data_IF_118008239657
#
_entry.id   IF_118008239657
#
_cell.length_a   1.000
_cell.length_b   1.000
_cell.length_c   1.000
_cell.angle_alpha   90.00
_cell.angle_beta   90.00
_cell.angle_gamma   90.00
#
_symmetry.space_group_name_H-M   'P 1'
#
loop_
_entity.id
_entity.type
_entity.pdbx_description
1 polymer ?
#
# COMPACT_ATOMS: atom_id res chain seq x y z
N UNK A 1 -17.67 17.86 -29.02
CA UNK A 1 -16.27 17.65 -29.33
C UNK A 1 -15.67 17.08 -28.58
N UNK A 2 -14.73 15.97 -29.33
CA UNK A 2 -14.03 14.95 -28.58
C UNK A 2 -12.82 15.54 -28.24
N UNK A 3 -12.52 15.00 -26.67
CA UNK A 3 -11.24 15.93 -25.77
C UNK A 3 -9.82 15.07 -25.68
N UNK A 4 -9.47 15.91 -25.63
CA UNK A 4 -7.85 15.83 -25.43
C UNK A 4 -7.23 15.01 -23.59
N UNK A 5 -7.15 14.19 -23.40
CA UNK A 5 -7.23 14.08 -21.87
C UNK A 5 -5.80 13.19 -21.51
N UNK A 6 -5.14 13.70 -20.33
CA UNK A 6 -3.90 13.54 -19.84
C UNK A 6 -4.32 12.94 -18.23
N UNK A 7 -3.70 11.61 -18.23
CA UNK A 7 -3.70 11.33 -16.57
C UNK A 7 -2.58 11.40 -16.35
N UNK A 8 -1.98 11.62 -14.83
CA UNK A 8 -0.98 11.54 -14.56
C UNK A 8 -0.92 11.18 -13.53
N UNK A 9 -0.08 10.39 -12.94
CA UNK A 9 0.90 9.64 -11.73
C UNK A 9 1.82 10.13 -11.19
N UNK A 10 2.02 11.24 -10.14
CA UNK A 10 3.42 11.65 -10.17
C UNK A 10 4.39 11.18 -9.42
N UNK A 11 5.37 11.70 -9.51
CA UNK A 11 6.85 10.68 -9.48
C UNK A 11 6.80 10.15 -8.13
N UNK A 12 6.07 9.48 -7.24
CA UNK A 12 5.99 8.66 -6.18
C UNK A 12 6.45 7.42 -6.51
N UNK A 13 7.11 6.08 -5.81
CA UNK A 13 7.15 5.05 -5.62
C UNK A 13 5.96 4.07 -5.69
N UNK A 14 5.20 3.41 -6.48
CA UNK A 14 4.52 2.55 -6.29
C UNK A 14 4.28 1.19 -6.71
N UNK A 15 3.66 0.20 -6.10
CA UNK A 15 3.94 -1.43 -6.34
C UNK A 15 2.75 -1.47 -7.40
N UNK A 16 1.91 -0.94 -7.29
CA UNK A 16 0.28 -1.42 -8.12
C UNK A 16 -0.10 -0.03 -9.06
N UNK A 17 -0.48 -0.49 -10.13
CA UNK A 17 -0.90 0.80 -11.09
C UNK A 17 -2.48 1.75 -10.49
N UNK A 18 -2.19 3.00 -11.00
CA UNK A 18 -3.30 3.44 -10.49
C UNK A 18 -4.42 3.68 -10.58
N UNK A 19 -5.25 2.52 -10.20
CA UNK A 19 -6.72 2.19 -10.50
C UNK A 19 -7.78 3.47 -11.08
N UNK A 20 -8.18 4.34 -10.07
CA UNK A 20 -8.94 5.49 -10.82
C UNK A 20 -8.66 6.09 -11.78
N UNK A 21 -7.23 6.07 -12.07
CA UNK A 21 -6.85 6.32 -13.55
C UNK A 21 -7.31 5.65 -14.92
N UNK A 22 -6.67 4.30 -14.27
CA UNK A 22 -7.27 3.26 -15.50
C UNK A 22 -8.87 3.61 -15.51
N UNK A 23 -9.66 3.60 -14.31
CA UNK A 23 -11.34 3.73 -14.64
C UNK A 23 -11.67 4.93 -15.28
N UNK A 24 -10.65 5.86 -15.46
CA UNK A 24 -11.13 7.56 -15.61
C UNK A 24 -10.73 7.09 -17.29
N UNK A 25 -9.78 6.64 -17.51
CA UNK A 25 -8.96 6.10 -18.83
C UNK A 25 -10.41 5.91 -19.84
N UNK A 26 -11.15 4.40 -18.80
CA UNK A 26 -12.28 3.79 -19.83
C UNK A 26 -13.42 4.77 -19.87
N UNK A 27 -13.67 5.44 -18.79
CA UNK A 27 -14.70 6.25 -18.62
C UNK A 27 -14.69 7.66 -20.06
N UNK A 28 -13.37 7.88 -20.24
CA UNK A 28 -13.14 8.69 -21.32
C UNK A 28 -12.71 8.36 -23.06
N UNK A 29 -12.61 7.26 -22.91
CA UNK A 29 -12.48 6.85 -24.21
C UNK A 29 -14.43 5.86 -24.82
N UNK A 30 -14.79 5.30 -23.87
CA UNK A 30 -16.17 4.94 -24.29
C UNK A 30 -17.23 6.40 -24.71
N UNK A 31 -16.68 7.50 -24.39
CA UNK A 31 -16.94 9.03 -24.84
C UNK A 31 -16.66 9.31 -26.19
N UNK A 32 -15.53 8.66 -26.78
CA UNK A 32 -14.88 9.33 -27.55
C UNK A 32 -13.49 9.70 -27.31
N UNK A 33 -13.36 10.10 -26.02
CA UNK A 33 -12.02 11.07 -25.92
C UNK A 33 -10.97 10.11 -26.74
N UNK A 34 -9.72 11.35 -26.61
CA UNK A 34 -8.41 10.74 -26.84
C UNK A 34 -7.75 10.66 -25.42
N UNK A 35 -7.00 9.70 -24.77
CA UNK A 35 -6.53 9.68 -23.50
C UNK A 35 -4.83 9.31 -23.71
N UNK A 36 -4.30 9.97 -23.46
CA UNK A 36 -2.86 9.84 -23.04
C UNK A 36 -2.46 9.23 -21.33
N UNK A 37 -1.90 8.45 -20.80
CA UNK A 37 -1.36 8.24 -19.03
C UNK A 37 0.73 8.71 -19.33
N UNK A 38 0.78 9.57 -18.52
CA UNK A 38 2.25 9.46 -18.20
C UNK A 38 2.26 9.30 -16.79
N UNK A 39 3.86 9.14 -16.41
CA UNK A 39 4.42 8.61 -14.63
C UNK A 39 5.05 9.86 -14.76
N UNK A 40 5.52 10.69 -13.71
CA UNK A 40 6.66 11.48 -13.72
C UNK A 40 8.12 11.00 -13.15
N UNK A 41 8.55 9.97 -12.97
CA UNK A 41 9.55 9.66 -12.70
C UNK A 41 10.04 8.73 -13.90
N UNK A 42 10.96 9.28 -14.63
CA UNK A 42 11.55 8.42 -15.53
C UNK A 42 11.99 6.83 -15.10
N UNK A 43 12.39 6.46 -13.93
CA UNK A 43 13.00 5.93 -13.23
C UNK A 43 12.31 4.65 -13.57
N UNK A 44 10.77 3.68 -13.74
CA UNK A 44 10.87 2.24 -14.60
C UNK A 44 9.83 2.38 -15.51
N UNK A 45 10.79 3.10 -16.80
CA UNK A 45 10.06 2.78 -18.39
C UNK A 45 9.53 1.14 -18.50
N UNK A 46 9.75 0.15 -17.49
CA UNK A 46 9.15 -0.93 -17.33
C UNK A 46 7.72 -1.48 -16.69
N UNK A 47 7.47 -0.46 -15.56
CA UNK A 47 6.16 -0.92 -15.32
C UNK A 47 5.30 -1.43 -15.48
N UNK A 48 4.73 -2.38 -15.74
CA UNK A 48 4.18 -3.11 -16.49
C UNK A 48 4.08 -3.24 -18.00
N UNK A 49 4.97 -3.07 -18.47
CA UNK A 49 4.50 -2.68 -20.18
C UNK A 49 4.31 -1.20 -20.56
N UNK A 50 4.49 -0.07 -19.12
CA UNK A 50 4.26 0.98 -19.98
C UNK A 50 5.14 1.83 -20.40
N UNK A 51 4.79 2.39 -21.86
CA UNK A 51 5.29 3.25 -22.75
C UNK A 51 5.65 4.63 -22.47
N UNK A 52 5.80 5.59 -22.19
CA UNK A 52 5.44 7.05 -22.48
C UNK A 52 5.02 7.34 -23.41
N UNK A 53 3.72 8.39 -23.60
CA UNK A 53 3.55 8.87 -24.73
C UNK A 53 4.53 9.83 -25.04
N UNK A 54 4.30 10.16 -26.29
CA UNK A 54 4.91 11.67 -27.14
C UNK A 54 3.90 12.67 -26.48
N UNK A 55 4.14 13.76 -25.65
CA UNK A 55 2.91 14.48 -24.90
C UNK A 55 2.16 15.70 -26.25
N UNK A 56 0.79 15.90 -26.59
CA UNK A 56 0.55 16.79 -27.05
C UNK A 56 1.15 18.29 -26.73
N UNK A 57 1.13 19.06 -27.57
CA UNK A 57 0.97 20.55 -27.57
C UNK A 57 -0.27 20.83 -26.23
N UNK A 58 -1.00 19.93 -26.40
CA UNK A 58 -2.34 20.71 -25.97
C UNK A 58 -3.45 19.65 -25.43
N UNK A 59 -3.97 19.50 -23.93
CA UNK A 59 -4.72 18.86 -23.47
C UNK A 59 -6.02 19.66 -23.01
N UNK A 60 -7.38 19.34 -23.30
CA UNK A 60 -8.55 19.93 -22.42
C UNK A 60 -8.76 20.11 -21.12
N UNK A 61 -8.16 18.55 -20.58
CA UNK A 61 -8.52 18.21 -18.99
C UNK A 61 -7.24 17.10 -19.10
N UNK A 62 -6.20 17.39 -17.54
CA UNK A 62 -5.62 16.66 -16.68
C UNK A 62 -6.24 15.78 -15.79
N UNK A 63 -6.17 14.99 -15.30
CA UNK A 63 -6.51 14.27 -13.89
C UNK A 63 -4.92 13.69 -13.48
N UNK A 64 -4.80 14.17 -12.30
CA UNK A 64 -3.34 14.29 -11.12
C UNK A 64 -4.17 13.45 -10.07
N UNK A 65 -3.41 11.83 -10.32
CA UNK A 65 -3.78 11.25 -8.85
C UNK A 65 -2.77 11.39 -7.79
N UNK A 66 -3.66 11.54 -6.37
CA UNK A 66 -2.47 11.17 -5.74
C UNK A 66 -2.88 10.33 -4.66
N UNK A 67 -1.72 9.48 -3.92
CA UNK A 67 -2.19 8.38 -3.51
C UNK A 67 -1.90 8.71 -1.26
N UNK A 68 -0.55 8.82 -1.00
CA UNK A 68 -0.20 8.66 0.80
C UNK A 68 -0.10 10.57 0.62
N UNK A 69 -0.50 10.69 2.34
CA UNK A 69 -0.25 11.64 2.67
C UNK A 69 1.20 12.47 2.45
N UNK A 70 2.43 10.79 2.69
CA UNK A 70 3.42 11.19 2.61
C UNK A 70 4.36 11.38 1.24
N UNK A 71 3.73 11.27 0.42
CA UNK A 71 3.80 11.88 -0.81
C UNK A 71 3.20 13.27 -1.32
N UNK A 72 2.91 14.06 -0.08
CA UNK A 72 2.91 15.22 -0.89
C UNK A 72 3.46 16.68 -1.59
N UNK A 73 4.63 16.34 -1.39
CA UNK A 73 5.94 17.37 -2.00
C UNK A 73 5.71 16.84 -3.56
N UNK A 74 5.65 15.16 -3.90
CA UNK A 74 5.39 14.51 -5.47
C UNK A 74 4.32 15.49 -5.53
N UNK A 75 3.20 15.09 -5.06
CA UNK A 75 1.94 15.50 -6.14
C UNK A 75 2.28 16.95 -6.02
N UNK A 76 1.98 17.68 -5.15
CA UNK A 76 2.41 19.23 -5.24
C UNK A 76 3.05 19.93 -6.27
N UNK A 77 4.36 19.20 -6.77
CA UNK A 77 5.27 19.39 -7.67
C UNK A 77 4.68 19.09 -8.85
N UNK A 78 3.96 18.08 -8.98
CA UNK A 78 3.53 17.23 -10.54
C UNK A 78 2.20 18.62 -10.77
N UNK A 79 1.73 18.75 -9.91
CA UNK A 79 0.26 19.92 -10.58
C UNK A 79 0.68 21.07 -10.81
N UNK A 80 1.99 21.70 -10.00
CA UNK A 80 2.48 23.05 -10.96
C UNK A 80 3.27 22.83 -11.71
N UNK A 81 3.59 21.82 -12.25
CA UNK A 81 4.40 21.70 -13.78
C UNK A 81 3.60 21.60 -14.74
N UNK A 82 2.46 21.13 -14.46
CA UNK A 82 0.76 20.70 -14.82
C UNK A 82 0.66 22.04 -15.27
N UNK A 83 0.27 22.82 -14.38
CA UNK A 83 -0.34 24.00 -14.38
C UNK A 83 0.20 25.02 -15.16
N UNK A 84 1.98 24.91 -14.69
CA UNK A 84 2.86 25.59 -15.89
C UNK A 84 2.91 25.46 -17.87
N UNK A 85 2.80 24.42 -17.32
CA UNK A 85 2.63 23.82 -18.82
C UNK A 85 1.75 23.37 -20.05
N UNK A 86 0.55 23.56 -19.08
CA UNK A 86 -0.59 23.79 -20.10
C UNK A 86 -1.84 24.74 -19.14
N UNK A 87 -1.42 25.92 -19.41
CA UNK A 87 -2.17 26.94 -18.62
C UNK A 87 -3.34 26.89 -19.09
N UNK A 88 -4.47 26.51 -20.42
CA UNK A 88 -5.47 26.38 -20.74
C UNK A 88 -5.87 25.14 -20.14
N UNK A 89 -5.27 24.11 -19.74
CA UNK A 89 -6.32 22.67 -19.40
C UNK A 89 -7.06 22.91 -18.42
N UNK A 90 -8.33 22.26 -17.91
CA UNK A 90 -9.06 21.97 -16.67
C UNK A 90 -8.11 20.74 -16.08
N UNK A 91 -7.15 21.41 -15.02
CA UNK A 91 -6.87 20.30 -14.24
C UNK A 91 -7.68 19.66 -12.93
N UNK A 92 -8.20 18.54 -12.68
CA UNK A 92 -8.72 17.64 -11.99
C UNK A 92 -7.41 16.91 -10.78
N UNK A 93 -7.50 17.04 -9.45
CA UNK A 93 -7.30 16.43 -8.69
C UNK A 93 -7.53 15.48 -7.97
N UNK A 94 -7.49 14.28 -7.46
CA UNK A 94 -7.97 13.64 -6.73
C UNK A 94 -7.05 12.11 -6.14
N UNK A 95 -7.74 11.69 -4.84
CA UNK A 95 -7.12 10.68 -4.77
C UNK A 95 -7.17 10.50 -3.24
N UNK A 96 -6.01 9.48 -2.32
CA UNK A 96 -6.02 9.59 -0.85
C UNK A 96 -5.80 10.62 -0.31
N UNK A 97 -4.78 11.80 -1.01
CA UNK A 97 -4.13 12.47 -0.03
C UNK A 97 -5.31 13.57 -0.73
N UNK A 98 -5.91 13.80 -1.70
CA UNK A 98 -6.60 14.63 -1.86
C UNK A 98 -7.80 14.77 -1.10
N UNK A 99 -8.27 13.80 -0.70
CA UNK A 99 -9.54 13.36 0.03
C UNK A 99 -9.19 13.50 1.69
N UNK A 100 -8.09 13.56 1.89
CA UNK A 100 -7.81 13.54 3.45
C UNK A 100 -7.24 14.89 3.59
N UNK A 101 -6.75 15.40 3.10
CA UNK A 101 -5.87 16.97 3.14
C UNK A 101 -6.63 17.98 1.76
N UNK A 102 -7.66 18.22 1.75
CA UNK A 102 -7.92 19.44 0.54
C UNK A 102 -7.58 20.25 0.76
N UNK A 103 -7.63 20.76 1.68
CA UNK A 103 -7.09 22.41 1.61
C UNK A 103 -5.69 22.56 1.55
N UNK A 104 -4.75 21.49 2.19
CA UNK A 104 -3.67 21.92 1.53
C UNK A 104 -3.42 21.72 0.54
N UNK A 105 -3.92 20.87 -0.26
CA UNK A 105 -3.68 20.86 -2.18
C UNK A 105 -4.25 22.55 -2.46
N UNK A 106 -5.51 22.59 -1.91
CA UNK A 106 -6.37 24.34 -2.68
C UNK A 106 -5.24 25.17 -1.86
N UNK A 107 -4.30 25.16 -1.05
CA UNK A 107 -3.61 26.07 -0.34
C UNK A 107 -2.29 26.44 -1.61
N UNK A 108 -2.31 25.26 -1.51
CA UNK A 108 -0.44 24.85 -2.26
C UNK A 108 -0.95 24.99 -3.82
N UNK A 109 -1.86 25.06 -4.38
CA UNK A 109 -2.49 25.20 -5.78
C UNK A 109 -2.98 26.08 -6.84
N UNK A 110 -4.10 26.26 -5.52
CA UNK A 110 -5.43 27.07 -6.13
C UNK A 110 -6.08 25.94 -6.25
N UNK A 111 -6.24 24.78 -7.14
CA UNK A 111 -7.14 23.53 -7.34
C UNK A 111 -8.01 23.42 -6.38
N UNK A 112 -9.39 22.87 -6.17
CA UNK A 112 -10.39 22.06 -5.81
C UNK A 112 -10.07 21.30 -5.97
N UNK A 113 -9.38 19.93 -4.93
CA UNK A 113 -8.89 18.79 -5.23
C UNK A 113 -10.46 18.06 -4.80
N UNK A 114 -11.05 16.91 -6.11
CA UNK A 114 -12.33 15.66 -5.78
C UNK A 114 -11.71 15.33 -4.78
N UNK A 115 -12.75 15.29 -3.64
CA UNK A 115 -12.69 14.19 -2.35
C UNK A 115 -13.28 12.94 -2.22
N UNK A 116 -13.37 12.11 -1.88
CA UNK A 116 -14.13 10.85 -1.80
C UNK A 116 -13.41 9.78 -3.29
N UNK A 117 -14.61 8.72 -3.84
CA UNK A 117 -14.74 8.53 -4.88
C UNK A 117 -15.40 9.18 -6.25
N UNK A 118 -14.62 9.12 -7.24
CA UNK A 118 -15.48 9.55 -8.53
C UNK A 118 -16.70 8.85 -9.24
N UNK A 119 -18.07 9.26 -8.94
CA UNK A 119 -19.11 7.96 -8.83
C UNK A 119 -18.87 7.66 -10.61
N UNK A 120 -18.74 8.88 -11.53
CA UNK A 120 -18.18 7.91 -12.77
C UNK A 120 -17.63 7.02 -13.63
N UNK A 121 -15.78 7.64 -12.69
CA UNK A 121 -15.51 6.27 -12.98
C UNK A 121 -15.72 4.67 -12.02
N UNK A 122 -16.23 4.76 -10.98
CA UNK A 122 -16.58 3.55 -10.20
C UNK A 122 -17.54 3.01 -11.41
N UNK A 123 -18.41 3.18 -12.24
CA UNK A 123 -19.21 2.43 -12.69
C UNK A 123 -18.24 1.78 -13.96
N UNK A 124 -16.87 2.16 -14.50
CA UNK A 124 -16.41 1.86 -15.77
C UNK A 124 -15.53 0.74 -15.05
N UNK A 125 -14.42 -0.36 -15.67
CA UNK A 125 -13.93 -1.00 -15.61
C UNK A 125 -12.51 -0.30 -16.08
N UNK A 126 -11.62 -1.02 -15.12
CA UNK A 126 -10.49 -0.87 -15.67
C UNK A 126 -9.74 -0.64 -17.02
N UNK A 127 -9.15 0.14 -17.24
CA UNK A 127 -8.28 0.36 -18.55
C UNK A 127 -6.81 -0.71 -18.40
N UNK A 128 -6.87 -1.88 -19.10
CA UNK A 128 -5.61 -2.47 -18.51
C UNK A 128 -4.76 -1.90 -19.95
N UNK A 129 -5.18 -1.52 -21.06
CA UNK A 129 -4.41 -1.06 -22.38
C UNK A 129 -2.99 -0.08 -21.63
N UNK A 130 -3.34 0.46 -20.43
CA UNK A 130 -2.07 1.24 -20.53
C UNK A 130 -1.30 0.83 -19.42
N UNK A 131 -1.53 -0.88 -19.04
CA UNK A 131 -0.43 -1.39 -18.25
C UNK A 131 -0.30 -2.97 -19.04
N UNK A 132 -0.25 -3.22 -20.18
CA UNK A 132 -0.16 -4.72 -20.84
C UNK A 132 0.40 -5.63 -20.36
N UNK A 133 1.44 -5.66 -19.59
CA UNK A 133 2.46 -6.67 -18.99
C UNK A 133 1.39 -6.60 -17.56
N UNK A 134 0.55 -5.66 -17.14
CA UNK A 134 0.18 -6.53 -15.68
C UNK A 134 -0.21 -7.48 -15.45
N UNK A 135 0.08 -8.77 -14.70
CA UNK A 135 -0.33 -10.10 -14.68
C UNK A 135 -1.87 -10.15 -13.84
N UNK A 136 -2.58 -9.28 -13.23
CA UNK A 136 -3.23 -8.96 -12.51
C UNK A 136 -4.35 -8.43 -12.86
N UNK A 137 -5.73 -8.98 -12.93
CA UNK A 137 -7.12 -7.78 -12.98
C UNK A 137 -6.71 -7.27 -11.29
N UNK A 138 -7.29 -6.02 -10.97
CA UNK A 138 -7.73 -5.21 -9.52
C UNK A 138 -8.72 -4.89 -9.62
N UNK A 139 -10.52 -5.15 -8.90
CA UNK A 139 -11.44 -5.48 -8.40
C UNK A 139 -11.71 -5.13 -6.70
N UNK A 140 -13.03 -4.39 -6.59
CA UNK A 140 -13.58 -4.39 -5.68
C UNK A 140 -14.91 -5.49 -5.68
N UNK A 141 -15.13 -6.53 -4.41
CA UNK A 141 -16.76 -6.69 -4.22
C UNK A 141 -17.81 -6.35 -3.33
N UNK A 142 -16.70 -5.05 -2.61
CA UNK A 142 -17.16 -4.12 -1.62
C UNK A 142 -16.30 -3.06 -1.82
N UNK A 143 -17.14 -1.91 -1.21
CA UNK A 143 -16.08 -0.27 -0.99
C UNK A 143 -16.47 -0.23 0.38
N UNK A 144 -15.97 0.41 1.01
CA UNK A 144 -16.09 0.93 2.36
C UNK A 144 -16.10 0.20 3.80
N UNK A 145 -16.06 0.61 4.98
CA UNK A 145 -15.83 -0.62 5.77
C UNK A 145 -16.57 0.11 7.10
N UNK A 146 -17.34 -1.05 7.73
CA UNK A 146 -18.83 -0.73 8.87
C UNK A 146 -17.87 -0.27 10.04
N UNK A 147 -16.35 -0.69 10.32
CA UNK A 147 -15.70 -0.47 11.17
C UNK A 147 -15.04 1.17 11.15
N UNK A 148 -14.59 1.61 11.80
CA UNK A 148 -14.25 3.27 12.41
C UNK A 148 -13.13 3.04 13.12
N UNK A 149 -12.22 2.25 12.61
CA UNK A 149 -10.70 2.37 12.88
C UNK A 149 -9.67 3.53 13.10
N UNK A 150 -9.35 3.95 14.34
CA UNK A 150 -8.71 5.26 14.07
C UNK A 150 -7.37 5.58 13.22
N UNK A 151 -6.68 4.90 12.93
CA UNK A 151 -5.70 4.53 11.70
C UNK A 151 -6.02 4.68 9.80
N UNK A 152 -7.39 4.28 10.34
CA UNK A 152 -8.09 4.04 8.67
C UNK A 152 -8.15 5.13 7.80
N UNK A 153 -7.96 5.25 7.03
CA UNK A 153 -8.53 6.10 6.25
C UNK A 153 -10.16 6.13 5.55
N UNK A 154 -9.91 4.84 5.42
CA UNK A 154 -11.40 4.30 4.91
C UNK A 154 -12.67 4.80 5.02
N UNK A 155 -12.59 5.37 6.78
CA UNK A 155 -13.64 6.17 7.14
C UNK A 155 -14.02 7.53 6.46
N UNK A 156 -13.02 7.98 6.07
CA UNK A 156 -12.73 9.22 5.55
C UNK A 156 -13.08 9.19 3.81
N UNK A 157 -12.51 8.30 3.00
CA UNK A 157 -12.20 8.47 1.84
C UNK A 157 -13.62 7.42 1.79
N UNK A 158 -14.15 6.53 1.99
CA UNK A 158 -14.85 5.80 1.50
C UNK A 158 -15.98 5.57 2.47
N UNK A 159 -16.98 6.22 3.00
CA UNK A 159 -17.30 6.43 4.45
C UNK A 159 -18.68 5.27 4.68
N UNK A 160 -19.28 5.25 3.11
CA UNK A 160 -20.36 4.52 2.99
C UNK A 160 -19.84 2.77 2.69
N UNK A 161 -20.24 1.86 2.94
CA UNK A 161 -20.49 0.50 2.79
C UNK A 161 -21.55 0.18 2.08
N UNK A 162 -20.74 -0.43 0.74
CA UNK A 162 -21.82 -0.94 -0.59
C UNK A 162 -21.08 -2.28 -0.79
N UNK A 163 -22.25 -2.66 -1.73
CA UNK A 163 -21.59 -3.69 -2.82
C UNK A 163 -21.77 -3.45 -4.29
N UNK A 164 -20.75 -4.21 -4.66
CA UNK A 164 -20.28 -4.27 -5.95
C UNK A 164 -20.62 -5.67 -6.43
N UNK A 165 -22.06 -5.75 -7.29
CA UNK A 165 -22.86 -6.97 -7.75
C UNK A 165 -21.77 -7.50 -8.73
N UNK A 166 -21.32 -5.86 -9.78
CA UNK A 166 -21.10 -6.60 -11.04
C UNK A 166 -19.39 -6.90 -11.26
N UNK A 167 -18.92 -7.32 -9.72
CA UNK A 167 -17.54 -6.97 -9.82
C UNK A 167 -16.32 -7.52 -10.84
N UNK A 168 -17.39 -8.52 -11.66
CA UNK A 168 -16.65 -9.35 -12.96
C UNK A 168 -16.59 -8.91 -13.84
N UNK A 169 -17.01 -7.03 -14.31
CA UNK A 169 -16.87 -6.60 -15.65
C UNK A 169 -15.29 -5.89 -14.96
N UNK A 170 -14.70 -6.04 -14.47
CA UNK A 170 -13.52 -5.19 -14.31
C UNK A 170 -12.33 -6.42 -14.73
N UNK A 171 -12.79 -7.68 -14.67
CA UNK A 171 -11.72 -8.67 -14.95
C UNK A 171 -10.98 -8.61 -16.39
N UNK A 172 -9.92 -8.59 -16.50
CA UNK A 172 -9.50 -9.28 -17.70
C UNK A 172 -9.26 -10.34 -17.91
N UNK A 173 -9.87 -11.33 -18.85
CA UNK A 173 -10.02 -12.74 -18.94
C UNK A 173 -8.74 -13.37 -19.39
N UNK A 174 -7.60 -12.52 -19.72
CA UNK A 174 -6.27 -13.13 -19.75
C UNK A 174 -5.28 -12.67 -19.21
N UNK A 175 -5.50 -12.12 -17.71
CA UNK A 175 -4.78 -12.05 -16.86
C UNK A 175 -4.70 -13.41 -15.45
N UNK A 176 -3.91 -13.34 -15.08
CA UNK A 176 -3.77 -14.57 -14.09
C UNK A 176 -4.20 -14.97 -12.76
N UNK A 177 -4.12 -13.60 -12.34
CA UNK A 177 -4.53 -13.71 -11.08
C UNK A 177 -5.99 -12.52 -10.86
N UNK A 178 -6.51 -12.22 -9.83
CA UNK A 178 -7.29 -11.02 -9.67
C UNK A 178 -6.94 -10.15 -7.90
N UNK A 179 -6.58 -9.36 -8.24
CA UNK A 179 -6.30 -8.65 -6.67
C UNK A 179 -7.73 -7.93 -6.45
N UNK A 180 -8.16 -8.44 -5.42
CA UNK A 180 -9.17 -7.09 -4.65
C UNK A 180 -8.61 -6.47 -3.41
N UNK A 181 -9.37 -5.42 -3.74
CA UNK A 181 -8.82 -4.40 -2.78
C UNK A 181 -9.98 -3.84 -1.99
N UNK A 182 -10.95 -4.90 -1.91
CA UNK A 182 -11.79 -4.52 -0.75
C UNK A 182 -11.60 -4.50 0.67
N UNK A 183 -11.84 -3.07 1.51
CA UNK A 183 -11.31 -2.78 2.67
C UNK A 183 -12.03 -3.69 3.77
N UNK A 184 -13.17 -4.41 3.78
CA UNK A 184 -13.86 -5.93 4.68
C UNK A 184 -14.77 -6.65 3.84
N UNK A 185 -13.98 -7.41 2.87
CA UNK A 185 -15.00 -8.22 2.50
C UNK A 185 -16.08 -9.53 3.23
N UNK A 186 -15.36 -9.95 4.26
CA UNK A 186 -15.68 -10.84 5.01
C UNK A 186 -17.30 -10.03 5.63
N UNK A 187 -17.66 -8.86 5.76
CA UNK A 187 -18.91 -8.20 5.91
C UNK A 187 -20.09 -8.25 4.88
N UNK A 188 -19.36 -8.57 3.84
CA UNK A 188 -20.61 -8.74 2.97
C UNK A 188 -21.61 -9.68 3.06
N UNK A 189 -23.08 -8.96 2.36
CA UNK A 189 -23.79 -9.94 2.87
C UNK A 189 -24.01 -10.99 2.01
N UNK A 190 -23.30 -10.96 0.43
CA UNK A 190 -23.31 -11.78 -0.93
C UNK A 190 -21.91 -12.37 -0.65
N UNK A 191 -21.22 -12.75 0.65
CA UNK A 191 -20.49 -13.59 0.35
C UNK A 191 -20.28 -14.59 0.00
N UNK A 192 -21.30 -15.77 0.00
CA UNK A 192 -22.09 -17.02 -0.39
C UNK A 192 -21.75 -16.92 -1.70
N UNK A 193 -22.66 -15.80 -2.42
CA UNK A 193 -22.56 -15.43 -3.88
C UNK A 193 -21.65 -15.79 -4.74
N UNK A 194 -20.63 -14.46 -3.74
CA UNK A 194 -19.31 -14.11 -4.57
C UNK A 194 -18.61 -15.56 -4.44
N UNK A 195 -18.42 -15.81 -3.84
CA UNK A 195 -17.67 -17.54 -3.10
C UNK A 195 -17.88 -18.51 -4.76
N UNK A 196 -19.21 -18.60 -5.30
CA UNK A 196 -19.74 -19.33 -6.22
C UNK A 196 -19.13 -18.49 -7.83
N UNK A 197 -19.00 -17.67 -7.53
CA UNK A 197 -18.65 -16.61 -8.91
C UNK A 197 -16.87 -16.95 -9.01
N UNK A 198 -16.07 -17.00 -7.67
CA UNK A 198 -15.27 -17.19 -8.02
C UNK A 198 -14.70 -18.29 -8.19
N UNK A 199 -15.32 -19.58 -7.56
CA UNK A 199 -15.16 -21.06 -8.55
C UNK A 199 -15.31 -21.07 -9.37
N UNK A 200 -16.12 -20.41 -10.32
CA UNK A 200 -16.57 -20.45 -11.96
C UNK A 200 -15.41 -19.99 -12.61
N UNK A 201 -14.37 -18.71 -11.84
CA UNK A 201 -13.41 -17.81 -12.72
C UNK A 201 -12.05 -19.09 -12.59
N UNK A 202 -11.93 -19.74 -12.04
CA UNK A 202 -10.94 -20.57 -11.29
C UNK A 202 -9.42 -19.94 -12.02
N UNK A 203 -9.94 -18.52 -11.47
CA UNK A 203 -8.42 -18.04 -11.07
C UNK A 203 -7.29 -17.87 -10.00
N UNK A 204 -6.37 -17.00 -9.93
CA UNK A 204 -5.44 -17.04 -8.55
C UNK A 204 -6.32 -15.88 -7.35
N UNK A 205 -6.50 -15.94 -6.32
CA UNK A 205 -7.08 -14.58 -6.07
C UNK A 205 -6.15 -14.19 -4.67
N UNK A 206 -5.70 -12.68 -4.77
CA UNK A 206 -5.18 -12.11 -3.54
C UNK A 206 -6.31 -11.10 -2.91
N UNK A 207 -6.81 -11.50 -1.76
CA UNK A 207 -7.48 -10.30 -0.76
C UNK A 207 -6.52 -9.42 -0.12
N UNK A 208 -5.60 -8.65 -0.91
CA UNK A 208 -4.43 -7.61 -0.65
C UNK A 208 -4.54 -6.81 0.55
N UNK A 209 -6.01 -6.02 0.87
CA UNK A 209 -6.13 -5.41 2.18
C UNK A 209 -6.17 -6.08 3.58
N UNK A 210 -6.55 -7.68 3.46
CA UNK A 210 -6.43 -8.94 4.36
C UNK A 210 -7.68 -8.90 4.82
N UNK A 211 -8.28 -10.16 5.40
CA UNK A 211 -9.69 -10.26 6.18
C UNK A 211 -9.83 -10.06 7.33
N UNK A 212 -11.18 -9.64 7.71
CA UNK A 212 -11.12 -9.17 9.14
C UNK A 212 -10.81 -10.84 9.94
N UNK A 213 -10.15 -11.19 10.88
CA UNK A 213 -10.13 -12.32 11.57
C UNK A 213 -11.03 -12.59 13.04
N UNK A 214 -11.78 -11.68 12.77
CA UNK A 214 -13.23 -11.44 14.08
C UNK A 214 -14.33 -12.04 13.19
N UNK A 215 -14.35 -12.14 12.15
CA UNK A 215 -15.47 -12.78 10.91
C UNK A 215 -15.00 -13.69 10.56
N UNK A 216 -14.21 -14.61 10.83
CA UNK A 216 -13.20 -15.35 9.86
C UNK A 216 -13.46 -16.68 10.31
N UNK A 217 -14.62 -17.55 10.33
CA UNK A 217 -15.84 -18.58 11.04
C UNK A 217 -15.24 -20.04 10.09
N UNK A 218 -15.38 -21.37 10.60
CA UNK A 218 -15.32 -22.20 10.14
C UNK A 218 -16.05 -22.53 8.66
N UNK A 219 -17.36 -21.99 8.89
CA UNK A 219 -18.04 -22.13 7.21
C UNK A 219 -17.21 -21.62 6.21
N UNK A 220 -17.31 -19.50 6.45
CA UNK A 220 -16.01 -18.96 5.69
C UNK A 220 -14.91 -19.75 5.43
N UNK A 221 -14.14 -20.12 6.00
CA UNK A 221 -12.69 -21.18 5.71
C UNK A 221 -13.59 -21.92 4.77
N UNK A 222 -14.09 -22.75 4.99
CA UNK A 222 -14.32 -24.21 4.06
C UNK A 222 -14.77 -23.68 2.84
N UNK A 223 -15.78 -22.78 2.78
CA UNK A 223 -15.84 -21.71 1.61
C UNK A 223 -14.56 -21.34 0.63
N UNK A 224 -13.67 -20.66 1.43
CA UNK A 224 -12.69 -19.79 0.82
C UNK A 224 -11.38 -21.22 0.26
N UNK A 225 -11.96 -22.23 1.34
CA UNK A 225 -10.47 -23.46 0.76
C UNK A 225 -11.00 -24.09 -0.60
N UNK A 226 -12.28 -23.84 -0.68
CA UNK A 226 -12.87 -24.58 -2.17
C UNK A 226 -12.11 -23.40 -3.14
N UNK A 227 -11.79 -22.45 -3.50
CA UNK A 227 -11.16 -21.34 -4.23
C UNK A 227 -9.46 -21.09 -4.09
N UNK A 228 -9.18 -20.71 -4.79
CA UNK A 228 -7.55 -20.52 -5.18
C UNK A 228 -7.17 -19.29 -4.48
N UNK A 229 -6.97 -19.15 -3.15
CA UNK A 229 -6.18 -17.81 -2.50
C UNK A 229 -5.07 -18.39 -1.86
N UNK A 230 -4.15 -17.65 -2.08
CA UNK A 230 -3.19 -17.01 -2.03
C UNK A 230 -2.48 -16.02 -2.50
N UNK A 231 -1.42 -15.42 -1.04
CA UNK A 231 -1.95 -15.39 0.18
C UNK A 231 -3.59 -15.44 1.09
N UNK A 232 -3.44 -16.13 2.02
CA UNK A 232 -4.98 -15.61 2.91
C UNK A 232 -3.92 -14.89 3.85
N UNK A 233 -4.63 -13.35 3.76
CA UNK A 233 -3.98 -12.50 4.83
C UNK A 233 -4.93 -12.25 5.81
N UNK A 234 -4.59 -11.77 7.02
CA UNK A 234 -5.40 -11.12 8.04
C UNK A 234 -4.32 -10.20 8.81
N UNK A 235 -4.93 -9.32 9.61
CA UNK A 235 -4.56 -8.09 10.61
C UNK A 235 -4.35 -8.37 11.96
N UNK A 236 -3.16 -7.96 12.62
CA UNK A 236 -3.18 -8.25 14.66
C UNK A 236 -2.25 -6.69 14.61
N UNK A 237 -3.49 -5.84 14.43
CA UNK A 237 -2.98 -4.00 14.71
C UNK A 237 -3.26 -3.98 16.18
N UNK A 238 -4.16 -4.58 16.77
CA UNK A 238 -4.39 -3.79 18.55
C UNK A 238 -4.85 -5.40 19.18
N UNK A 239 -5.26 -4.33 20.46
CA UNK A 239 -5.54 -5.53 21.37
C UNK A 239 -6.84 -6.69 21.40
N UNK A 240 -7.66 -6.01 20.44
CA UNK A 240 -9.53 -5.76 20.18
C UNK A 240 -8.93 -7.47 18.83
N UNK A 241 -8.35 -7.74 18.71
CA UNK A 241 -7.79 -8.90 17.87
C UNK A 241 -7.36 -9.93 18.33
N UNK A 242 -6.76 -9.50 19.56
CA UNK A 242 -6.31 -10.59 20.75
C UNK A 242 -6.77 -12.15 20.89
N UNK A 243 -6.65 -13.63 20.91
CA UNK A 243 -7.58 -14.67 20.73
C UNK A 243 -8.06 -14.83 19.40
N UNK A 244 -8.28 -13.73 18.88
CA UNK A 244 -9.21 -14.19 17.46
C UNK A 244 -8.37 -14.29 16.33
N UNK A 245 -7.34 -13.65 16.11
CA UNK A 245 -6.17 -14.00 15.25
C UNK A 245 -5.57 -15.36 15.60
N UNK A 246 -5.47 -15.47 16.55
CA UNK A 246 -5.14 -17.37 16.58
C UNK A 246 -6.06 -17.91 16.46
N UNK A 247 -7.16 -18.04 16.86
CA UNK A 247 -8.10 -18.69 16.26
C UNK A 247 -8.47 -18.36 15.01
N UNK A 248 -8.31 -17.46 14.39
CA UNK A 248 -8.36 -17.77 12.77
C UNK A 248 -7.54 -18.21 11.78
N UNK A 249 -5.76 -18.53 12.79
CA UNK A 249 -4.75 -18.57 12.00
C UNK A 249 -4.82 -20.41 12.04
N UNK A 250 -5.70 -20.63 13.34
CA UNK A 250 -5.70 -22.07 13.53
C UNK A 250 -7.07 -23.00 12.61
N UNK A 251 -7.99 -22.00 12.51
CA UNK A 251 -9.00 -22.46 11.94
C UNK A 251 -8.64 -22.46 10.26
N UNK A 252 -7.56 -21.45 9.84
CA UNK A 252 -7.30 -21.52 8.22
C UNK A 252 -6.47 -22.48 8.33
N UNK A 253 -5.59 -23.15 8.87
CA UNK A 253 -4.88 -24.45 9.08
C UNK A 253 -5.32 -25.63 8.93
N UNK A 254 -6.77 -25.55 10.09
CA UNK A 254 -7.74 -26.95 9.80
C UNK A 254 -8.20 -26.74 8.74
N UNK A 255 -8.35 -25.83 7.94
CA UNK A 255 -8.60 -26.18 6.00
C UNK A 255 -7.73 -26.06 5.14
N UNK A 256 -6.47 -26.16 5.44
CA UNK A 256 -5.43 -26.53 4.46
C UNK A 256 -4.38 -25.43 3.89
N UNK A 257 -4.95 -24.05 4.60
CA UNK A 257 -3.89 -22.78 4.66
C UNK A 257 -2.95 -22.91 4.21
N UNK A 258 -1.75 -22.89 3.60
CA UNK A 258 -0.33 -22.85 4.54
C UNK A 258 0.60 -21.86 4.32
N UNK A 259 0.26 -21.00 3.32
CA UNK A 259 0.65 -19.52 3.01
C UNK A 259 -0.23 -18.59 3.53
N UNK A 260 -0.27 -17.91 5.07
CA UNK A 260 -0.71 -17.38 6.24
C UNK A 260 -0.11 -16.25 6.24
N UNK A 261 -0.19 -14.69 6.10
CA UNK A 261 0.31 -13.48 6.07
C UNK A 261 -0.48 -12.50 7.22
N UNK A 262 0.19 -11.82 7.77
CA UNK A 262 -0.51 -10.86 8.87
C UNK A 262 0.27 -9.40 8.98
N UNK A 263 -0.20 -9.09 8.55
CA UNK A 263 -0.59 -7.23 8.65
C UNK A 263 -0.09 -6.66 10.17
N UNK A 264 0.67 -6.43 10.65
CA UNK A 264 1.45 -6.23 12.35
C UNK A 264 1.49 -4.23 12.08
N UNK A 265 0.26 -3.37 12.68
CA UNK A 265 1.01 -2.33 12.61
C UNK A 265 1.76 -2.02 14.27
N UNK A 266 2.41 -0.95 14.22
CA UNK A 266 3.32 -0.77 14.56
C UNK A 266 4.03 0.91 15.12
N UNK A 267 4.29 1.48 16.13
CA UNK A 267 4.39 2.88 16.03
C UNK A 267 3.09 3.81 15.75
N UNK A 268 2.18 2.59 16.55
CA UNK A 268 0.64 3.55 16.54
C UNK A 268 0.59 4.68 17.61
N UNK A 269 -0.35 5.38 17.52
CA UNK A 269 -1.05 6.36 18.56
C UNK A 269 -1.76 5.11 19.47
N UNK A 270 -1.85 3.81 19.29
CA UNK A 270 -3.09 3.20 20.54
C UNK A 270 -1.79 3.13 21.82
N UNK A 271 -2.21 3.30 22.98
CA UNK A 271 -1.86 3.44 23.77
C UNK A 271 -0.81 2.02 24.41
N UNK A 272 -1.17 1.31 23.88
CA UNK A 272 -0.64 -0.17 24.07
C UNK A 272 0.26 -0.59 23.06
N UNK A 273 0.24 0.06 22.18
CA UNK A 273 1.07 0.08 21.31
C UNK A 273 2.85 0.16 21.67
N UNK A 274 3.35 -0.95 22.30
CA UNK A 274 4.42 -0.75 22.98
C UNK A 274 5.20 -1.74 22.33
N UNK A 275 6.88 -1.32 21.98
CA UNK A 275 7.54 -2.46 21.66
C UNK A 275 7.71 -3.86 21.94
N UNK A 276 7.26 -3.64 23.13
CA UNK A 276 7.51 -5.25 23.86
C UNK A 276 5.65 -5.84 23.29
N UNK A 277 4.84 -5.14 22.86
CA UNK A 277 3.95 -5.70 22.37
C UNK A 277 3.81 -5.77 21.26
N UNK A 278 4.29 -4.87 20.15
CA UNK A 278 4.87 -5.77 18.76
C UNK A 278 5.57 -6.68 18.78
N UNK A 279 6.83 -6.91 19.46
CA UNK A 279 7.63 -8.32 19.75
C UNK A 279 6.58 -9.12 20.07
N UNK A 280 5.35 -9.05 20.98
CA UNK A 280 4.21 -10.31 21.32
C UNK A 280 3.95 -10.42 20.06
N UNK A 281 3.37 -10.06 19.41
CA UNK A 281 2.25 -10.02 18.60
C UNK A 281 3.32 -10.75 16.88
N UNK A 282 4.55 -10.46 17.16
CA UNK A 282 5.28 -10.92 16.02
C UNK A 282 5.49 -12.20 16.42
N UNK A 283 6.13 -12.40 17.66
CA UNK A 283 6.64 -13.63 18.51
C UNK A 283 5.06 -14.43 18.39
N UNK A 284 3.92 -14.31 18.81
CA UNK A 284 3.16 -15.34 18.38
C UNK A 284 2.68 -15.71 17.35
N UNK A 285 2.90 -14.79 16.35
CA UNK A 285 2.62 -15.21 14.80
C UNK A 285 3.50 -16.19 13.92
N UNK A 286 4.75 -16.14 14.75
CA UNK A 286 5.88 -16.84 14.40
C UNK A 286 5.62 -18.32 15.19
N UNK A 287 5.28 -18.74 16.13
CA UNK A 287 4.81 -19.77 16.98
C UNK A 287 3.63 -20.39 16.31
N UNK A 288 2.26 -19.62 15.92
CA UNK A 288 1.38 -20.32 14.85
C UNK A 288 1.64 -20.43 13.39
N UNK A 289 2.82 -20.28 13.16
CA UNK A 289 3.76 -20.49 11.68
C UNK A 289 2.83 -19.65 10.21
N UNK A 290 2.24 -18.54 10.67
CA UNK A 290 2.24 -17.19 10.34
C UNK A 290 3.21 -16.47 9.78
N UNK A 291 3.52 -15.74 8.67
CA UNK A 291 4.18 -14.67 8.21
C UNK A 291 4.16 -13.43 8.65
N UNK A 292 4.93 -12.79 9.48
CA UNK A 292 4.10 -11.15 10.01
C UNK A 292 4.82 -10.30 8.80
N UNK A 293 4.16 -9.50 8.87
CA UNK A 293 4.38 -7.74 7.96
C UNK A 293 4.15 -6.84 8.68
N UNK A 294 5.40 -6.61 9.07
CA UNK A 294 5.00 -4.94 10.32
C UNK A 294 5.08 -3.87 9.11
N UNK A 295 3.67 -3.20 9.64
CA UNK A 295 3.84 -1.91 8.76
C UNK A 295 3.71 -0.78 10.39
N UNK A 296 4.49 0.30 9.29
CA UNK A 296 4.68 1.49 10.24
C UNK A 296 3.85 2.24 10.12
N UNK A 297 3.01 2.79 11.40
CA UNK A 297 1.56 3.49 11.62
C UNK A 297 2.30 5.03 10.90
N UNK A 298 1.57 5.51 9.95
CA UNK A 298 1.38 6.65 9.53
C UNK A 298 0.29 7.69 9.93
N UNK A 299 0.17 9.23 10.36
CA UNK A 299 -1.14 9.91 10.64
C UNK A 299 -1.49 10.00 9.33
N UNK A 300 -3.00 10.02 9.45
CA UNK A 300 -3.77 10.15 8.17
C UNK A 300 -3.92 11.87 7.46
N UNK A 301 -3.74 12.67 8.84
CA UNK A 301 -3.90 13.51 9.05
C UNK A 301 -2.73 14.50 8.71
N UNK A 302 -1.37 14.50 8.31
CA UNK A 302 -0.22 14.97 8.25
C UNK A 302 0.34 14.76 7.23
N UNK A 303 1.10 15.65 6.47
CA UNK A 303 2.12 15.32 5.27
C UNK A 303 3.63 14.79 5.77
N UNK A 304 3.82 15.28 6.80
CA UNK A 304 5.13 14.80 7.17
C UNK A 304 5.16 13.48 7.88
N UNK A 305 6.40 12.53 7.12
CA UNK A 305 7.00 11.56 7.83
C UNK A 305 7.42 11.16 8.99
N UNK A 306 7.73 12.23 9.67
CA UNK A 306 9.07 12.12 11.37
C UNK A 306 7.65 11.64 12.32
N UNK A 307 6.42 11.37 12.03
CA UNK A 307 6.18 11.32 13.21
C UNK A 307 6.27 9.81 13.97
N UNK A 308 6.56 9.91 15.61
CA UNK A 308 7.43 8.84 16.30
C UNK A 308 5.90 9.18 17.38
N UNK A 309 5.52 7.60 17.61
CA UNK A 309 4.48 7.69 19.15
C UNK A 309 5.43 8.09 20.51
N UNK A 310 4.73 8.31 21.29
CA UNK A 310 5.45 8.61 23.07
C UNK A 310 6.10 7.50 23.44
N UNK A 311 5.69 5.86 22.80
CA UNK A 311 6.09 4.71 23.35
C UNK A 311 7.52 4.07 22.37
N UNK A 312 7.53 4.87 20.95
CA UNK A 312 8.59 3.95 20.06
C UNK A 312 9.49 4.94 20.71
N UNK A 313 11.15 5.09 19.49
CA UNK A 313 12.01 5.90 19.82
C UNK A 313 13.23 5.58 18.34
N UNK A 314 13.41 6.58 17.85
CA UNK A 314 14.30 6.45 16.53
C UNK A 314 14.97 5.64 16.98
N UNK A 315 16.05 5.43 17.63
CA UNK A 315 16.61 3.90 17.68
C UNK A 315 16.54 2.70 17.45
N UNK A 316 15.28 2.43 17.96
CA UNK A 316 14.21 1.16 17.80
C UNK A 316 13.71 1.31 16.39
N UNK A 317 13.13 2.32 16.02
CA UNK A 317 12.54 1.73 14.87
C UNK A 317 13.45 2.03 13.03
N UNK A 318 14.70 2.67 13.60
CA UNK A 318 15.93 2.37 12.80
C UNK A 318 16.12 1.17 12.39
N UNK A 319 16.46 0.69 13.44
CA UNK A 319 17.10 -0.53 13.83
C UNK A 319 15.93 -2.46 12.98
N UNK A 320 14.67 -1.64 13.47
CA UNK A 320 13.61 -2.81 13.24
C UNK A 320 13.04 -2.75 11.67
N UNK A 321 13.77 -0.84 11.02
CA UNK A 321 13.81 -0.88 9.42
C UNK A 321 14.96 -1.86 8.93
N UNK A 322 15.71 -1.76 9.14
CA UNK A 322 17.39 -2.30 8.96
C UNK A 322 17.01 -3.98 9.17
N UNK A 323 16.49 -4.23 9.90
CA UNK A 323 16.55 -6.01 10.61
C UNK A 323 15.26 -6.11 9.33
N UNK A 324 14.36 -5.79 9.16
CA UNK A 324 13.51 -6.10 7.71
C UNK A 324 13.65 -5.70 6.33
N UNK A 325 14.63 -4.79 6.51
CA UNK A 325 15.42 -5.02 5.19
C UNK A 325 16.56 -5.96 5.07
N UNK A 326 17.31 -6.19 5.65
CA UNK A 326 18.25 -6.97 5.77
C UNK A 326 18.52 -8.60 6.12
N UNK A 327 17.29 -9.00 6.68
CA UNK A 327 17.05 -10.48 7.28
C UNK A 327 15.84 -10.84 6.56
N UNK A 328 15.22 -10.22 6.07
CA UNK A 328 13.58 -10.44 5.51
C UNK A 328 13.31 -10.11 3.82
N UNK A 329 13.21 -10.69 2.95
CA UNK A 329 13.05 -10.21 1.60
C UNK A 329 11.73 -9.68 2.11
N UNK A 330 11.24 -8.35 1.06
CA UNK A 330 10.19 -7.55 1.21
C UNK A 330 9.16 -7.62 2.35
N UNK A 331 10.32 -7.01 3.61
CA UNK A 331 9.96 -6.78 4.52
C UNK A 331 9.13 -7.80 5.58
N UNK A 332 8.84 -8.98 4.85
CA UNK A 332 8.04 -9.96 6.04
C UNK A 332 9.19 -10.84 6.97
N UNK A 333 8.51 -11.20 7.88
CA UNK A 333 8.91 -11.70 8.97
C UNK A 333 8.85 -13.46 8.25
N UNK A 334 9.61 -14.48 8.66
CA UNK A 334 9.80 -15.63 7.75
C UNK A 334 9.51 -16.35 9.17
N UNK A 335 8.43 -17.87 8.63
CA UNK A 335 8.67 -18.81 10.14
C UNK A 335 9.56 -19.66 10.55
N UNK A 336 10.30 -19.44 10.43
CA UNK A 336 11.92 -19.76 10.97
C UNK A 336 12.24 -19.49 12.19
N UNK A 337 11.53 -20.26 13.52
CA UNK A 337 11.54 -19.77 14.86
C UNK A 337 12.99 -19.71 15.00
N UNK A 338 14.13 -20.32 14.66
CA UNK A 338 15.44 -20.28 15.56
C UNK A 338 15.80 -18.63 14.57
N UNK A 339 16.07 -18.29 13.00
CA UNK A 339 16.44 -17.11 12.58
C UNK A 339 15.60 -15.85 13.49
N UNK A 340 14.13 -16.14 13.78
CA UNK A 340 13.27 -15.42 14.28
C UNK A 340 14.27 -15.09 15.82
N UNK A 341 14.81 -16.24 16.69
CA UNK A 341 15.40 -15.80 17.90
C UNK A 341 16.40 -14.91 17.68
N UNK A 342 17.38 -15.33 16.71
CA UNK A 342 18.38 -15.13 16.16
C UNK A 342 18.45 -13.29 16.23
N UNK A 343 17.26 -12.70 15.46
CA UNK A 343 17.10 -11.61 14.76
C UNK A 343 16.62 -10.54 15.74
N UNK A 344 15.62 -11.23 16.49
CA UNK A 344 14.05 -10.68 17.19
C UNK A 344 14.67 -10.59 18.70
N UNK A 345 15.40 -12.21 19.15
CA UNK A 345 15.57 -12.26 20.42
C UNK A 345 14.34 -13.55 21.41
N UNK A 346 14.73 -13.40 22.40
CA UNK A 346 13.91 -14.86 23.12
C UNK A 346 12.53 -14.34 23.61
N UNK A 347 12.49 -13.12 24.17
CA UNK A 347 11.75 -12.22 24.94
C UNK A 347 11.74 -10.82 24.53
N UNK A 348 10.90 -9.86 24.97
CA UNK A 348 11.06 -8.41 24.87
C UNK A 348 12.45 -7.61 25.04
N UNK A 349 12.72 -8.03 26.50
CA UNK A 349 14.09 -7.50 26.61
C UNK A 349 15.25 -7.69 25.85
N UNK A 350 15.33 -8.86 25.10
CA UNK A 350 16.57 -9.24 23.91
C UNK A 350 16.32 -8.91 23.29
N UNK A 351 14.68 -8.43 22.63
CA UNK A 351 14.34 -7.80 21.15
C UNK A 351 15.02 -6.18 21.70
N UNK A 352 14.69 -5.10 22.70
CA UNK A 352 15.12 -4.18 22.54
C UNK A 352 16.60 -4.12 22.87
N UNK A 353 17.33 -5.31 23.28
CA UNK A 353 18.66 -5.05 23.37
C UNK A 353 19.59 -5.83 21.73
N UNK A 354 19.15 -5.98 21.30
CA UNK A 354 19.79 -6.62 20.01
C UNK A 354 19.29 -5.13 19.00
N UNK A 355 18.06 -4.83 19.06
CA UNK A 355 17.61 -3.69 18.28
C UNK A 355 18.29 -2.30 18.04
N UNK A 356 19.22 -2.12 19.67
CA UNK A 356 20.09 -1.52 19.65
C UNK A 356 20.98 -1.71 19.89
N UNK A 357 21.46 -2.68 19.69
CA UNK A 357 22.88 -3.37 19.33
C UNK A 357 22.93 -2.91 17.98
N UNK A 358 21.81 -3.47 16.85
CA UNK A 358 21.69 -2.97 15.11
C UNK A 358 22.20 -1.32 15.01
N UNK A 359 21.04 -0.63 16.01
CA UNK A 359 21.32 0.64 15.84
C UNK A 359 22.71 1.31 15.67
N UNK A 360 23.54 0.54 17.05
CA UNK A 360 25.07 1.15 17.50
C UNK A 360 25.64 0.98 16.53
N UNK A 361 25.66 -0.35 15.80
CA UNK A 361 26.19 -0.63 14.74
C UNK A 361 26.32 -0.19 13.22
N UNK A 362 24.99 0.42 12.80
CA UNK A 362 24.30 0.94 11.69
C UNK A 362 25.52 2.77 11.45
N UNK A 363 25.41 3.12 13.65
CA UNK A 363 26.09 3.89 13.84
C UNK A 363 27.41 4.39 13.22
N UNK A 364 27.89 2.96 13.64
CA UNK A 364 29.50 2.52 13.33
C UNK A 364 29.85 2.53 12.28
N UNK A 365 28.96 2.15 11.50
CA UNK A 365 29.41 1.61 9.72
C UNK A 365 29.35 3.43 9.41
N UNK A 366 28.34 4.20 9.37
CA UNK A 366 28.29 5.57 8.79
C UNK A 366 29.56 6.67 9.36
N UNK A 367 29.53 6.73 10.99
CA UNK A 367 31.04 7.27 11.08
C UNK A 367 32.09 6.65 10.31
N UNK A 368 32.86 5.48 9.92
CA UNK A 368 33.51 4.99 9.42
C UNK A 368 33.35 5.47 7.59
N UNK A 369 32.19 5.30 7.59
CA UNK A 369 32.08 6.00 5.43
C UNK A 369 32.68 7.35 5.88
N UNK A 370 32.14 8.35 6.20
CA UNK A 370 32.37 9.59 7.02
C UNK A 370 34.06 9.69 6.98
N UNK A 371 34.11 8.99 7.82
CA UNK A 371 36.05 9.31 8.10
C UNK A 371 36.83 8.83 6.91
N UNK A 372 36.12 8.10 6.25
CA UNK A 372 37.20 7.09 4.51
C UNK A 372 37.05 8.83 3.78
N UNK A 373 35.73 8.62 3.79
CA UNK A 373 35.41 10.09 2.85
C UNK A 373 35.76 11.18 3.02
N UNK A 374 36.29 11.74 3.98
CA UNK A 374 37.09 13.14 4.70
C UNK A 374 38.61 12.51 4.16
N UNK A 375 38.97 11.39 4.83
CA UNK A 375 40.61 10.83 4.40
C UNK A 375 40.67 10.93 2.91
N UNK A 376 39.89 10.39 2.16
CA UNK A 376 39.62 10.42 0.28
C UNK A 376 40.08 11.52 0.06
N UNK A 377 39.60 12.89 -0.26
CA UNK A 377 39.38 14.09 -0.01
C UNK A 377 40.55 14.67 0.80
N UNK A 378 40.97 14.59 1.33
CA UNK A 378 41.81 15.32 2.23
C UNK A 378 43.82 14.46 1.57
N UNK A 379 43.68 13.28 0.91
CA UNK A 379 44.58 12.83 0.16
C UNK A 379 44.74 13.77 -1.41
N UNK A 380 43.51 14.06 -1.93
CA UNK A 380 43.15 14.44 -2.96
C UNK A 380 43.48 16.18 -3.28
N UNK A 381 43.53 16.59 -1.97
CA UNK A 381 43.95 18.15 -1.65
C UNK A 381 45.62 18.31 -1.70
N UNK A 382 46.08 17.08 -1.13
CA UNK A 382 47.67 17.05 -1.05
C UNK A 382 48.39 16.56 -2.45
N UNK A 383 47.11 16.22 -3.14
CA UNK A 383 48.29 15.51 -4.36
C UNK A 383 47.70 16.88 -5.47
N UNK A 384 46.74 17.43 -5.82
CA UNK A 384 46.70 19.26 -6.18
C UNK A 384 47.55 20.39 -5.61
N UNK A 385 47.86 20.24 -4.01
CA UNK A 385 48.90 21.43 -3.99
C UNK A 385 50.41 20.65 -4.70
N UNK A 386 50.79 19.66 -5.02
CA UNK A 386 52.37 19.32 -5.22
C UNK A 386 52.43 18.91 -7.03
N UNK A 387 51.35 18.78 -7.62
CA UNK A 387 51.32 19.05 -8.91
C UNK A 387 51.00 20.40 -9.78
#
# INVERSE_FOLDING_TARGET
>A
MKKKILLVEPGYKNSYPPLGLMKISSWHKIRGDTVDFVKDDNINQSFFGYQPPELKKHYDRIYITSLFTYHADEVIKSIKNYQSKYPGAEIKVGGILATLLPEFIKNQTEINPHVGLLSVAEKCSPDYSLFPELQCSITFTTRGCKRKCKFCAVKIHEPEFFVKEDWEKDVDQAKKMIIFWDNNWLLSPIFFKDIEKLKKINKLFDFNQGLDCRLFDEEKAKCLSEVRIKPLRFAFDNHSEEGQIQNAIKIAKKFGFKDIRVYVLYDSEDPNDTPEYFYYRINELNKLGALSYPMRYRPIDKIENHYISPRWNKPLLRALKLSLMFYYSYGMIRKNREAFKDIFGRNANEFKGKMYGIYEDDKRRKMQKVKNKFAKNFQNLKEVKYA
#
